data_IF_782706051510
#
_entry.id   IF_782706051510
#
_cell.length_a   1.000
_cell.length_b   1.000
_cell.length_c   1.000
_cell.angle_alpha   90.00
_cell.angle_beta   90.00
_cell.angle_gamma   90.00
#
_symmetry.space_group_name_H-M   'P 1'
#
loop_
_entity.id
_entity.type
_entity.pdbx_description
1 polymer ?
#
# COMPACT_ATOMS: atom_id res chain seq x y z
N UNK A 1 19.32 1.26 17.47
CA UNK A 1 20.64 0.45 17.25
C UNK A 1 20.96 0.71 15.76
N UNK A 2 22.02 1.16 15.25
CA UNK A 2 22.15 0.99 14.25
C UNK A 2 22.30 0.14 12.70
N UNK A 3 22.85 -1.27 13.30
CA UNK A 3 22.08 -2.97 13.05
C UNK A 3 20.70 -2.74 12.79
N UNK A 4 19.95 -2.17 13.51
CA UNK A 4 18.39 -2.92 13.69
C UNK A 4 18.09 -2.21 12.78
N UNK A 5 18.55 -0.85 12.15
CA UNK A 5 17.75 0.40 11.32
C UNK A 5 18.60 -0.12 9.93
N UNK A 6 19.67 -0.75 9.77
CA UNK A 6 20.27 -1.73 8.38
C UNK A 6 19.13 -2.73 8.40
N UNK A 7 19.34 -3.53 9.02
CA UNK A 7 17.55 -4.88 8.88
C UNK A 7 16.89 -4.81 8.45
N UNK A 8 16.00 -3.49 9.04
CA UNK A 8 14.45 -2.50 8.17
C UNK A 8 15.27 -1.90 7.32
N UNK A 9 16.48 -1.62 6.62
CA UNK A 9 16.23 -0.79 5.70
C UNK A 9 16.00 -1.61 4.28
N UNK A 10 17.12 -2.95 4.58
CA UNK A 10 17.30 -3.78 4.08
C UNK A 10 16.09 -4.67 3.57
N UNK A 11 15.61 -5.36 4.57
CA UNK A 11 14.09 -5.92 4.29
C UNK A 11 13.34 -4.76 3.41
N UNK A 12 13.12 -3.47 3.46
CA UNK A 12 12.03 -2.72 3.37
C UNK A 12 12.84 -2.66 2.30
N UNK A 13 14.03 -2.71 1.29
CA UNK A 13 14.25 -2.21 0.08
C UNK A 13 14.54 -3.02 -0.92
N UNK A 14 14.15 -4.52 -0.53
CA UNK A 14 13.65 -5.87 -0.61
C UNK A 14 12.10 -5.54 -0.78
N UNK A 15 11.56 -6.25 -0.02
CA UNK A 15 10.19 -6.50 -0.23
C UNK A 15 9.27 -5.45 -1.16
N UNK A 16 10.08 -3.87 -0.95
CA UNK A 16 9.28 -3.02 -1.51
C UNK A 16 9.26 -3.07 -3.90
N UNK A 17 10.51 -4.15 -3.96
CA UNK A 17 10.23 -4.31 -5.17
C UNK A 17 9.37 -4.30 -6.25
N UNK A 18 8.45 -5.22 -5.93
CA UNK A 18 7.14 -5.71 -6.17
C UNK A 18 6.61 -4.54 -6.30
N UNK A 19 5.88 -3.93 -5.30
CA UNK A 19 5.23 -2.25 -5.22
C UNK A 19 5.71 -1.14 -5.76
N UNK A 20 6.77 -1.15 -6.26
CA UNK A 20 7.44 -0.08 -7.02
C UNK A 20 7.07 -0.60 -8.31
N UNK A 21 7.02 -1.69 -8.93
CA UNK A 21 6.86 -2.29 -10.04
C UNK A 21 5.20 -2.15 -10.34
N UNK A 22 4.35 -2.25 -9.22
CA UNK A 22 3.12 -1.88 -9.42
C UNK A 22 2.92 -0.58 -8.98
N UNK A 23 3.45 0.06 -8.49
CA UNK A 23 2.95 1.80 -8.58
C UNK A 23 3.22 2.40 -9.76
N UNK A 24 4.10 1.90 -10.53
CA UNK A 24 4.37 2.11 -11.90
C UNK A 24 3.13 1.85 -13.01
N UNK A 25 2.85 0.57 -12.80
CA UNK A 25 1.73 0.44 -13.96
C UNK A 25 0.28 1.89 -13.00
N UNK A 26 0.02 1.32 -12.02
CA UNK A 26 -0.85 2.32 -11.50
C UNK A 26 -1.00 4.22 -11.59
N UNK A 27 0.15 4.10 -11.47
CA UNK A 27 0.31 6.01 -12.42
C UNK A 27 0.18 5.98 -13.61
N UNK A 28 0.56 4.82 -14.33
CA UNK A 28 0.15 5.20 -16.02
C UNK A 28 -1.28 4.83 -16.09
N UNK A 29 -1.90 4.77 -15.31
CA UNK A 29 -3.59 4.48 -15.72
C UNK A 29 -4.24 5.42 -15.41
N UNK A 30 -3.72 6.18 -14.22
CA UNK A 30 -4.20 7.53 -13.95
C UNK A 30 -4.69 8.47 -14.93
N UNK A 31 -4.29 9.04 -15.87
CA UNK A 31 -4.50 9.40 -17.54
C UNK A 31 -5.76 9.07 -18.03
N UNK A 32 -5.63 7.76 -18.32
CA UNK A 32 -6.95 7.06 -19.01
C UNK A 32 -7.95 6.81 -18.37
N UNK A 33 -7.85 6.76 -16.93
CA UNK A 33 -8.96 6.49 -15.81
C UNK A 33 -9.94 8.16 -15.83
N UNK A 34 -9.07 9.01 -16.06
CA UNK A 34 -9.47 10.15 -15.57
C UNK A 34 -10.32 10.54 -16.68
N UNK A 35 -9.60 9.85 -17.99
CA UNK A 35 -10.30 10.73 -19.20
C UNK A 35 -11.56 10.06 -19.66
N UNK A 36 -11.71 8.79 -19.32
CA UNK A 36 -12.63 7.89 -19.12
C UNK A 36 -14.01 8.34 -17.95
N UNK A 37 -14.10 9.08 -17.17
CA UNK A 37 -14.30 9.55 -16.12
C UNK A 37 -15.26 10.52 -16.21
N UNK A 38 -14.27 11.70 -17.01
CA UNK A 38 -14.79 12.94 -17.86
C UNK A 38 -15.84 12.79 -18.47
N UNK A 39 -15.50 11.72 -19.75
CA UNK A 39 -16.69 10.89 -20.89
C UNK A 39 -17.48 10.21 -20.08
N UNK A 40 -17.72 10.15 -18.62
CA UNK A 40 -18.86 9.11 -18.61
C UNK A 40 -18.85 7.59 -18.64
N UNK A 41 -17.84 7.05 -19.20
CA UNK A 41 -17.86 5.98 -19.22
C UNK A 41 -17.53 5.06 -17.86
N UNK A 42 -18.13 5.13 -17.19
CA UNK A 42 -17.88 4.27 -16.18
C UNK A 42 -17.79 2.43 -16.09
N UNK A 43 -18.32 2.11 -17.47
CA UNK A 43 -17.96 0.44 -17.45
C UNK A 43 -16.50 0.48 -17.91
N UNK A 44 -16.05 1.29 -18.76
CA UNK A 44 -14.55 1.38 -18.72
C UNK A 44 -13.48 1.43 -17.44
N UNK A 45 -14.09 2.62 -16.40
CA UNK A 45 -13.34 2.78 -15.55
C UNK A 45 -13.77 1.27 -14.37
N UNK A 46 -15.04 0.64 -14.68
CA UNK A 46 -14.89 -0.71 -13.61
C UNK A 46 -13.75 -1.36 -14.21
N UNK A 47 -13.92 -1.95 -15.22
CA UNK A 47 -13.22 -2.72 -16.03
C UNK A 47 -11.73 -2.45 -15.75
N UNK A 48 -10.98 -1.03 -16.27
CA UNK A 48 -9.60 -1.20 -15.48
C UNK A 48 -9.40 -1.05 -14.39
N UNK A 49 -10.03 -0.94 -13.21
CA UNK A 49 -10.12 -1.52 -11.87
C UNK A 49 -10.23 -2.58 -11.73
N UNK A 50 -10.80 -3.57 -12.49
CA UNK A 50 -11.22 -5.11 -12.38
C UNK A 50 -9.48 -5.30 -12.69
N UNK A 51 -9.15 -4.56 -13.55
CA UNK A 51 -7.78 -5.65 -14.19
C UNK A 51 -6.84 -4.72 -13.65
N UNK A 52 -6.64 -3.78 -12.92
CA UNK A 52 -5.83 -3.46 -11.87
C UNK A 52 -5.65 -4.30 -10.58
N UNK A 53 -6.73 -4.79 -10.14
CA UNK A 53 -6.89 -5.55 -8.88
C UNK A 53 -6.57 -6.61 -9.25
N UNK A 54 -6.53 -7.32 -10.69
CA UNK A 54 -6.21 -9.10 -11.15
C UNK A 54 -4.04 -8.61 -11.07
N UNK A 55 -3.74 -7.26 -11.45
CA UNK A 55 -2.14 -7.41 -11.43
C UNK A 55 -1.97 -7.27 -10.03
N UNK A 56 -2.63 -6.74 -9.20
CA UNK A 56 -2.53 -6.79 -7.74
C UNK A 56 -2.23 -8.07 -7.24
N UNK A 57 -3.09 -8.61 -7.34
CA UNK A 57 -3.25 -10.41 -7.18
C UNK A 57 -2.19 -11.25 -7.59
N UNK A 58 -1.62 -10.71 -8.94
CA UNK A 58 -0.56 -11.04 -9.31
C UNK A 58 0.70 -11.11 -8.67
N UNK A 59 1.06 -9.69 -8.20
CA UNK A 59 1.82 -8.94 -7.44
C UNK A 59 1.81 -9.90 -5.83
N UNK A 60 0.73 -10.00 -5.47
CA UNK A 60 0.76 -10.68 -4.34
C UNK A 60 1.61 -11.92 -4.37
N UNK A 61 1.34 -12.79 -5.33
CA UNK A 61 1.93 -14.12 -5.71
C UNK A 61 3.27 -13.89 -5.96
N UNK A 62 3.89 -12.79 -6.55
CA UNK A 62 5.39 -12.49 -6.99
C UNK A 62 6.05 -12.14 -4.94
N UNK A 63 5.31 -11.49 -4.39
CA UNK A 63 5.53 -11.08 -2.74
C UNK A 63 5.81 -12.23 -2.31
N UNK A 64 5.02 -13.39 -2.44
CA UNK A 64 4.65 -14.76 -1.85
C UNK A 64 5.98 -15.52 -2.04
N UNK A 65 6.59 -15.22 -3.30
CA UNK A 65 7.84 -15.96 -4.25
C UNK A 65 9.00 -15.34 -3.58
N UNK A 66 9.30 -13.93 -3.12
CA UNK A 66 9.93 -13.18 -3.14
C UNK A 66 10.36 -13.76 -0.90
N UNK A 67 9.16 -13.84 -0.22
CA UNK A 67 9.15 -14.07 1.22
C UNK A 67 10.21 -15.83 1.04
N UNK A 68 9.43 -16.64 0.05
CA UNK A 68 10.27 -17.71 -0.32
C UNK A 68 11.73 -18.14 -0.69
N UNK A 69 11.74 -17.02 -1.01
CA UNK A 69 13.33 -16.57 -1.61
C UNK A 69 14.18 -15.70 -0.79
N UNK A 70 13.81 -15.15 -0.05
CA UNK A 70 14.41 -14.34 0.90
C UNK A 70 15.74 -14.78 1.77
N UNK A 71 15.71 -15.91 1.95
CA UNK A 71 16.84 -16.48 2.76
C UNK A 71 18.26 -16.45 1.97
N UNK A 72 17.71 -16.97 0.75
CA UNK A 72 19.14 -17.39 -0.58
C UNK A 72 19.06 -15.98 -1.07
N UNK A 73 17.76 -14.79 -1.16
CA UNK A 73 18.32 -13.71 -1.89
C UNK A 73 19.51 -12.85 -0.57
N UNK A 74 18.91 -13.07 0.65
CA UNK A 74 19.82 -12.09 1.22
C UNK A 74 21.22 -12.48 1.24
N UNK A 75 21.74 -14.04 1.50
CA UNK A 75 23.00 -14.56 1.48
C UNK A 75 23.59 -14.04 0.38
N UNK A 76 22.92 -14.21 -0.64
CA UNK A 76 24.07 -13.45 -1.86
C UNK A 76 23.77 -12.07 -1.76
N UNK A 77 23.37 -11.17 -1.76
CA UNK A 77 22.90 -9.96 -1.84
C UNK A 77 23.95 -9.25 -0.61
N UNK A 78 23.72 -9.24 0.47
CA UNK A 78 24.35 -8.59 1.92
C UNK A 78 25.23 -9.74 2.57
N UNK A 79 25.22 -10.90 1.86
CA UNK A 79 26.22 -12.22 2.82
C UNK A 79 25.60 -12.28 4.20
N UNK A 80 26.54 -12.79 5.12
CA UNK A 80 26.15 -13.32 6.32
C UNK A 80 26.35 -11.77 7.71
N UNK A 81 26.55 -10.57 7.37
CA UNK A 81 26.74 -9.90 7.61
C UNK A 81 25.14 -9.29 8.34
N UNK A 82 24.04 -9.57 7.36
CA UNK A 82 22.86 -8.76 8.11
C UNK A 82 22.18 -9.83 8.08
N UNK A 83 21.50 -10.31 8.89
CA UNK A 83 20.18 -11.81 8.99
C UNK A 83 18.65 -10.81 9.51
N UNK A 84 17.87 -10.68 8.43
CA UNK A 84 16.51 -10.50 8.56
C UNK A 84 15.67 -11.39 9.43
N UNK A 85 14.88 -10.81 10.55
CA UNK A 85 14.12 -11.68 11.23
C UNK A 85 13.04 -12.20 10.65
N UNK A 86 12.68 -13.76 10.21
CA UNK A 86 11.06 -13.97 9.74
C UNK A 86 10.09 -13.53 10.28
N UNK A 87 9.87 -13.14 11.53
CA UNK A 87 8.85 -12.01 11.78
C UNK A 87 8.81 -10.50 11.46
N UNK A 88 9.41 -10.18 11.36
CA UNK A 88 9.94 -8.63 10.34
C UNK A 88 9.80 -8.86 8.61
N UNK A 89 10.02 -10.08 8.47
CA UNK A 89 9.36 -10.22 7.01
C UNK A 89 7.95 -10.83 6.80
N UNK A 90 7.12 -11.84 7.79
CA UNK A 90 6.38 -11.22 7.60
C UNK A 90 5.57 -10.56 7.55
N UNK A 91 5.90 -9.43 8.51
CA UNK A 91 5.39 -8.57 8.88
C UNK A 91 5.39 -7.20 7.53
N UNK A 92 6.85 -7.08 6.57
CA UNK A 92 6.58 -6.82 5.61
C UNK A 92 5.93 -6.66 4.33
N UNK A 93 5.87 -8.34 4.12
CA UNK A 93 4.91 -9.09 3.35
C UNK A 93 3.08 -8.49 3.62
N UNK A 94 2.92 -8.58 4.71
CA UNK A 94 1.59 -8.23 5.12
C UNK A 94 1.38 -7.10 4.60
N UNK A 95 2.10 -5.84 5.12
CA UNK A 95 2.27 -4.83 4.67
C UNK A 95 1.93 -4.23 3.19
N UNK A 96 3.20 -4.69 2.27
CA UNK A 96 2.91 -4.99 1.17
C UNK A 96 1.59 -5.40 0.22
N UNK A 97 1.23 -6.89 0.94
CA UNK A 97 -0.35 -7.35 0.43
C UNK A 97 -1.36 -6.34 0.78
N UNK A 98 -1.69 -5.58 1.42
CA UNK A 98 -2.54 -5.06 1.95
C UNK A 98 -2.12 -3.47 1.46
N UNK A 99 -0.83 -3.04 0.86
CA UNK A 99 -0.04 -1.88 0.30
C UNK A 99 -0.99 -1.39 -1.13
N UNK A 100 -0.85 -2.72 -1.88
CA UNK A 100 -1.15 -3.45 -3.29
C UNK A 100 -2.43 -3.00 -3.66
N UNK A 101 -2.85 -3.71 -2.80
CA UNK A 101 -4.90 -3.66 -2.69
C UNK A 101 -5.23 -1.63 -2.30
N UNK A 102 -4.54 -1.33 -1.61
CA UNK A 102 -4.82 0.30 -0.94
C UNK A 102 -4.76 1.25 -2.37
N UNK A 103 -3.50 1.21 -2.75
CA UNK A 103 -2.84 2.24 -3.76
C UNK A 103 -3.76 2.28 -4.59
N UNK A 104 -4.37 1.41 -5.32
CA UNK A 104 -5.04 1.76 -6.54
C UNK A 104 -6.37 2.23 -6.30
N UNK A 105 -6.97 2.09 -5.25
CA UNK A 105 -8.56 2.54 -4.83
C UNK A 105 -7.74 4.36 -4.36
N UNK A 106 -6.80 4.56 -3.57
CA UNK A 106 -6.28 6.17 -3.83
C UNK A 106 -6.09 6.66 -5.04
N UNK A 107 -5.30 6.13 -5.79
CA UNK A 107 -5.07 6.24 -6.96
C UNK A 107 -6.32 6.69 -7.68
N UNK A 108 -7.09 5.78 -7.72
CA UNK A 108 -8.44 5.90 -8.57
C UNK A 108 -9.34 7.67 -8.27
N UNK A 109 -9.74 7.46 -6.65
CA UNK A 109 -9.69 8.43 -5.81
C UNK A 109 -8.96 10.03 -6.90
N UNK A 110 -7.47 9.97 -6.77
CA UNK A 110 -7.32 10.89 -6.87
C UNK A 110 -7.25 11.44 -8.59
N UNK A 111 -7.46 10.57 -9.32
CA UNK A 111 -7.56 10.64 -10.62
C UNK A 111 -8.95 11.32 -11.37
N UNK A 112 -9.62 11.17 -10.55
CA UNK A 112 -11.08 11.35 -10.32
C UNK A 112 -10.88 13.03 -9.60
N UNK A 113 -10.59 13.34 -9.18
CA UNK A 113 -10.26 14.63 -8.33
C UNK A 113 -11.28 14.67 -7.09
N UNK A 114 -11.83 13.21 -6.05
CA UNK A 114 -12.15 13.38 -5.13
C UNK A 114 -11.42 13.12 -4.15
N UNK A 115 -10.53 14.12 -3.91
CA UNK A 115 -9.56 13.82 -2.53
C UNK A 115 -9.77 14.87 -0.81
N UNK A 116 -11.21 15.40 -1.09
CA UNK A 116 -11.54 16.15 0.31
C UNK A 116 -11.50 14.85 1.24
N UNK A 117 -12.17 13.56 1.67
CA UNK A 117 -12.36 13.00 2.24
C UNK A 117 -10.23 12.15 2.51
N UNK A 118 -10.36 11.75 1.40
CA UNK A 118 -8.38 11.56 1.82
C UNK A 118 -7.59 12.75 2.79
N UNK A 119 -7.91 13.68 2.48
CA UNK A 119 -7.01 14.87 2.99
C UNK A 119 -7.66 15.05 4.58
N UNK A 120 -8.77 14.79 4.81
CA UNK A 120 -9.05 14.34 5.80
C UNK A 120 -8.72 13.60 7.05
N UNK A 121 -8.61 11.91 6.14
CA UNK A 121 -7.68 11.02 7.16
C UNK A 121 -6.43 11.07 7.52
N UNK A 122 -6.51 11.84 6.13
CA UNK A 122 -4.46 12.04 6.49
C UNK A 122 -4.08 13.08 7.48
N UNK A 123 -5.13 14.01 7.68
CA UNK A 123 -4.71 14.94 8.69
C UNK A 123 -4.87 14.30 10.47
N UNK A 124 -5.81 12.91 10.17
CA UNK A 124 -5.68 12.48 11.72
C UNK A 124 -4.56 10.86 11.50
N UNK A 125 -4.42 10.84 10.97
CA UNK A 125 -3.17 9.74 10.34
C UNK A 125 -1.76 10.53 10.97
N UNK A 126 -1.95 11.63 10.59
CA UNK A 126 -0.53 12.86 10.93
C UNK A 126 -0.67 12.27 12.49
N UNK A 127 -1.43 12.98 13.05
CA UNK A 127 -1.48 13.18 14.81
C UNK A 127 -1.24 11.67 15.15
N UNK A 128 -2.25 10.96 14.94
CA UNK A 128 -2.36 9.05 15.53
C UNK A 128 -0.91 8.42 14.98
N UNK A 129 -0.35 8.77 14.17
CA UNK A 129 0.97 8.03 13.83
C UNK A 129 1.80 8.06 14.51
N UNK A 130 2.48 8.86 15.05
CA UNK A 130 3.79 9.24 16.03
C UNK A 130 3.28 8.75 17.44
N UNK A 131 2.04 9.04 18.16
CA UNK A 131 2.21 8.27 19.63
C UNK A 131 2.28 6.42 19.42
N UNK A 132 1.14 6.41 18.54
CA UNK A 132 1.09 4.66 18.36
C UNK A 132 2.27 4.07 17.82
N UNK A 133 3.18 4.53 16.74
CA UNK A 133 4.73 4.20 16.00
C UNK A 133 5.58 4.12 17.50
N UNK A 134 5.65 5.47 18.18
CA UNK A 134 6.49 5.30 19.53
C UNK A 134 6.08 4.08 20.16
N UNK A 135 4.48 3.55 20.74
CA UNK A 135 4.36 2.90 21.74
C UNK A 135 4.68 1.31 21.34
N UNK A 136 4.15 1.19 19.46
CA UNK A 136 4.31 0.04 19.17
C UNK A 136 5.85 -0.78 18.99
N UNK A 137 7.09 0.57 18.48
CA UNK A 137 8.22 0.38 18.69
C UNK A 137 9.16 -0.06 19.70
N UNK A 138 8.14 0.42 20.91
CA UNK A 138 8.69 0.39 22.38
C UNK A 138 8.97 -1.02 23.12
N UNK A 139 7.04 -1.73 21.95
CA UNK A 139 7.26 -3.41 22.83
C UNK A 139 7.66 -4.40 21.89
N UNK A 140 7.60 -4.07 20.41
CA UNK A 140 7.76 -5.11 19.26
C UNK A 140 9.05 -4.44 18.47
N UNK A 141 9.76 -3.87 18.97
CA UNK A 141 11.10 -3.39 18.28
C UNK A 141 10.27 -2.76 16.64
N UNK A 142 11.42 -2.85 15.62
CA UNK A 142 11.22 -2.63 14.29
C UNK A 142 10.08 -2.90 13.67
N UNK A 143 9.27 -4.22 13.74
CA UNK A 143 8.33 -4.49 13.71
C UNK A 143 7.08 -4.29 13.74
N UNK A 144 7.55 -3.23 14.98
CA UNK A 144 6.23 -2.40 15.64
C UNK A 144 5.35 -1.19 14.93
N UNK A 145 7.04 -0.38 14.20
CA UNK A 145 6.91 0.58 13.11
C UNK A 145 6.08 -0.05 11.81
N UNK A 146 6.52 -1.17 11.21
CA UNK A 146 5.87 -1.77 10.21
C UNK A 146 4.01 -1.56 10.33
N UNK A 147 3.89 -2.60 11.74
CA UNK A 147 2.94 -2.54 12.50
C UNK A 147 1.84 -1.18 12.37
N UNK A 148 2.46 -0.25 12.95
CA UNK A 148 1.54 1.26 12.91
C UNK A 148 1.67 1.68 11.52
N UNK A 149 2.56 1.02 10.57
CA UNK A 149 2.36 1.42 9.38
C UNK A 149 1.00 0.80 8.54
N UNK A 150 0.91 -0.39 9.14
CA UNK A 150 -0.36 -1.09 8.79
C UNK A 150 -1.77 -0.44 8.73
N UNK A 151 -1.63 -0.17 10.88
CA UNK A 151 -2.76 0.31 11.56
C UNK A 151 -2.86 1.18 10.78
N UNK A 152 -2.40 2.26 10.66
CA UNK A 152 -2.45 3.79 10.45
C UNK A 152 -2.37 4.45 9.39
N UNK A 153 -1.93 3.49 8.61
CA UNK A 153 -1.70 4.22 6.64
C UNK A 153 -2.56 3.05 6.12
N UNK A 154 -2.32 1.83 6.08
CA UNK A 154 -2.81 1.00 4.66
C UNK A 154 -4.29 0.47 5.27
N UNK A 155 -4.27 0.13 6.21
CA UNK A 155 -5.90 -0.24 6.48
C UNK A 155 -6.91 0.90 6.35
N UNK A 156 -6.96 2.19 6.53
CA UNK A 156 -8.28 3.12 6.37
C UNK A 156 -8.09 3.56 5.14
N UNK A 157 -6.70 3.46 4.49
CA UNK A 157 -6.82 3.18 2.89
C UNK A 157 -7.24 2.69 2.13
N UNK A 158 -7.10 1.55 2.69
CA UNK A 158 -7.43 0.35 1.88
C UNK A 158 -9.11 0.04 2.27
N UNK A 159 -9.78 0.59 3.20
CA UNK A 159 -11.44 0.41 3.95
C UNK A 159 -11.98 1.65 3.22
N UNK A 160 -11.09 3.07 3.91
CA UNK A 160 -11.88 4.10 3.13
C UNK A 160 -12.26 4.36 1.66
N UNK A 161 -10.77 4.46 1.20
CA UNK A 161 -10.55 4.50 -0.47
C UNK A 161 -11.28 3.33 -1.17
N UNK A 162 -11.39 2.12 -0.64
CA UNK A 162 -11.99 1.03 -1.01
C UNK A 162 -13.45 1.46 -1.23
N UNK A 163 -14.03 2.20 -0.66
CA UNK A 163 -15.85 2.31 0.20
C UNK A 163 -16.11 3.60 -0.86
N UNK A 164 -15.14 4.38 -0.74
CA UNK A 164 -15.38 6.10 -1.85
C UNK A 164 -15.26 5.20 -3.66
N UNK A 165 -14.10 4.53 -3.52
CA UNK A 165 -14.11 3.82 -4.83
C UNK A 165 -15.17 3.41 -5.55
N UNK A 166 -16.39 2.48 -4.31
CA UNK A 166 -17.05 1.66 -4.69
C UNK A 166 -18.28 2.59 -5.02
N UNK A 167 -18.65 3.53 -4.30
CA UNK A 167 -19.32 4.81 -4.35
C UNK A 167 -19.51 5.96 -5.47
N UNK A 168 -18.09 5.56 -5.41
CA UNK A 168 -18.04 6.77 -6.82
C UNK A 168 -18.35 6.08 -8.30
N UNK A 169 -17.76 4.83 -8.31
CA UNK A 169 -18.21 3.90 -9.38
C UNK A 169 -19.84 3.53 -9.61
N UNK A 170 -20.48 3.38 -8.57
CA UNK A 170 -21.52 3.05 -8.51
C UNK A 170 -22.60 4.34 -8.48
N UNK A 171 -21.96 5.22 -8.80
CA UNK A 171 -23.19 6.94 -8.99
C UNK A 171 -23.67 7.04 -7.39
N UNK A 172 -23.40 6.41 -6.15
CA UNK A 172 -23.94 6.76 -4.98
C UNK A 172 -23.27 7.43 -4.04
N UNK A 173 -22.09 8.10 -4.29
CA UNK A 173 -21.33 8.94 -3.46
C UNK A 173 -21.95 10.06 -3.20
N UNK A 174 -22.41 11.02 -2.10
CA UNK A 174 -22.75 11.96 -1.73
C UNK A 174 -21.69 12.92 -0.17
N UNK A 175 -22.20 14.07 -0.72
CA UNK A 175 -21.45 14.90 0.53
C UNK A 175 -20.06 14.62 0.46
N UNK A 176 -19.10 14.51 1.29
CA UNK A 176 -17.62 14.16 1.76
C UNK A 176 -16.91 13.19 0.40
N UNK A 177 -17.99 12.02 0.01
CA UNK A 177 -17.45 11.27 -0.31
C UNK A 177 -17.43 11.26 -2.23
N UNK A 178 -17.77 12.49 -2.35
CA UNK A 178 -18.21 13.02 -3.71
C UNK A 178 -17.20 14.10 -4.02
N UNK A 179 -16.42 14.63 -2.77
CA UNK A 179 -15.55 16.20 -3.30
C UNK A 179 -14.55 15.36 -3.29
#
# INVERSE_FOLDING_TARGET
NPTEVSVYSTANTYYNIVVIFFTAIIVASSTPITDAYVRGDIMWVKNCMNKLSKIASIAVILELMLFVLSDFAFSIWVGDKITVPNSLAIAFVLYNVLALFSQQFNLFVASVGKMNLNVIISCFKIVLFIPIAIFLVRIFGTIGLVAATILINTIPNLVFGGIQAKRIITGTATGIWNK
#
